data_IF_362805709354
#
_entry.id   IF_362805709354
#
_cell.length_a   1.000
_cell.length_b   1.000
_cell.length_c   1.000
_cell.angle_alpha   90.00
_cell.angle_beta   90.00
_cell.angle_gamma   90.00
#
_symmetry.space_group_name_H-M   'P 1'
#
loop_
_entity.id
_entity.type
_entity.pdbx_description
1 polymer ?
#
# COMPACT_ATOMS: atom_id res chain seq x y z
N UNK A 1 57.32 -67.70 31.90
CA UNK A 1 58.57 -67.10 33.01
C UNK A 1 58.63 -65.61 33.17
N UNK A 2 58.72 -65.07 34.12
CA UNK A 2 58.51 -64.06 34.90
C UNK A 2 59.16 -62.69 34.21
N UNK A 3 58.76 -61.54 33.79
CA UNK A 3 59.71 -60.35 33.11
C UNK A 3 60.28 -59.44 34.00
N UNK A 4 61.25 -58.53 32.97
CA UNK A 4 60.99 -57.04 33.75
C UNK A 4 61.74 -55.82 32.92
N UNK A 5 61.01 -54.75 33.37
CA UNK A 5 61.23 -53.95 32.29
C UNK A 5 62.43 -52.78 33.64
N UNK A 6 63.55 -51.57 32.95
CA UNK A 6 63.83 -50.61 34.04
C UNK A 6 63.18 -49.34 34.18
N UNK A 7 63.30 -49.13 35.03
CA UNK A 7 62.51 -47.90 35.94
C UNK A 7 62.27 -46.78 35.82
N UNK A 8 61.13 -45.90 36.88
CA UNK A 8 60.82 -44.59 36.62
C UNK A 8 61.06 -44.39 38.80
N UNK A 9 60.80 -43.29 38.86
CA UNK A 9 60.75 -42.19 39.87
C UNK A 9 61.31 -41.61 40.82
N UNK A 10 61.32 -40.54 41.25
CA UNK A 10 61.27 -39.52 42.28
C UNK A 10 60.89 -38.06 41.46
N UNK A 11 60.29 -36.58 42.43
CA UNK A 11 59.42 -36.32 43.34
C UNK A 11 58.72 -35.45 42.14
N UNK A 12 57.46 -34.41 43.00
CA UNK A 12 56.83 -35.45 44.09
C UNK A 12 55.94 -33.85 44.27
N UNK A 13 54.73 -34.68 45.33
CA UNK A 13 53.71 -33.42 46.01
C UNK A 13 53.24 -32.31 45.64
N UNK A 14 51.95 -31.99 45.06
CA UNK A 14 50.82 -31.44 45.26
C UNK A 14 51.33 -30.21 46.10
N UNK A 15 50.62 -28.99 45.06
CA UNK A 15 49.17 -27.69 45.29
C UNK A 15 49.62 -26.70 46.75
N UNK A 16 49.06 -25.82 46.62
CA UNK A 16 47.72 -25.21 45.63
C UNK A 16 48.30 -23.73 45.37
N UNK A 17 46.70 -22.80 45.15
CA UNK A 17 46.73 -21.63 44.55
C UNK A 17 46.37 -19.99 46.01
N UNK A 18 46.93 -19.03 45.71
CA UNK A 18 46.17 -17.62 45.76
C UNK A 18 47.06 -16.42 45.86
N UNK A 19 46.75 -15.45 45.94
CA UNK A 19 45.72 -14.36 44.69
C UNK A 19 45.78 -13.00 45.06
N UNK A 20 46.21 -11.91 44.08
CA UNK A 20 46.20 -10.47 44.06
C UNK A 20 46.69 -9.78 45.57
N UNK A 21 47.29 -8.65 45.18
CA UNK A 21 46.73 -7.26 44.72
C UNK A 21 47.31 -6.31 42.90
N UNK A 22 47.19 -5.78 42.52
CA UNK A 22 46.13 -4.57 42.48
C UNK A 22 47.39 -3.54 42.78
N UNK A 23 47.81 -2.06 42.73
CA UNK A 23 47.12 -1.20 41.25
C UNK A 23 47.50 -0.45 40.41
N UNK A 24 47.63 0.29 38.99
CA UNK A 24 47.07 1.43 39.12
C UNK A 24 46.39 1.76 37.62
N UNK A 25 45.95 3.37 37.38
CA UNK A 25 44.96 3.36 36.07
C UNK A 25 45.66 5.03 35.86
N UNK A 26 45.56 6.27 34.88
CA UNK A 26 44.16 5.65 33.90
C UNK A 26 45.19 6.95 32.77
N UNK A 27 44.27 6.45 31.48
CA UNK A 27 43.57 7.85 30.28
C UNK A 27 43.01 7.24 29.08
N UNK A 28 42.35 8.13 28.79
CA UNK A 28 41.78 7.50 27.11
C UNK A 28 41.18 8.93 26.81
N UNK A 29 40.24 8.49 25.63
CA UNK A 29 40.10 7.78 24.75
C UNK A 29 40.51 7.89 23.24
N UNK A 30 40.99 7.08 22.49
CA UNK A 30 40.87 7.05 21.26
C UNK A 30 39.97 6.21 19.94
N UNK A 31 38.85 7.32 19.07
CA UNK A 31 37.52 6.36 18.41
C UNK A 31 38.09 5.89 17.17
N UNK A 32 37.36 4.88 16.81
CA UNK A 32 37.79 4.15 15.88
C UNK A 32 37.48 4.56 14.56
N UNK A 33 37.88 3.91 13.43
CA UNK A 33 36.99 4.46 12.09
C UNK A 33 37.45 2.69 11.74
N UNK A 34 37.00 1.73 11.33
CA UNK A 34 36.97 0.26 10.93
C UNK A 34 35.67 0.12 10.42
N UNK A 35 35.16 1.27 9.42
CA UNK A 35 33.93 0.86 8.69
C UNK A 35 33.54 2.11 7.47
N UNK A 36 35.16 2.07 7.12
CA UNK A 36 35.40 2.86 5.98
C UNK A 36 35.78 2.47 4.51
N UNK A 37 35.51 0.87 4.40
CA UNK A 37 36.13 0.25 3.28
C UNK A 37 34.88 -0.43 2.80
N UNK A 38 33.89 -0.46 1.88
CA UNK A 38 33.08 -0.95 0.87
C UNK A 38 32.14 -0.28 0.15
N UNK A 39 32.44 1.21 0.00
CA UNK A 39 31.72 2.34 -1.12
C UNK A 39 32.06 2.06 -2.32
N UNK A 40 32.48 0.98 -2.98
CA UNK A 40 32.68 1.46 -4.62
C UNK A 40 32.77 0.15 -5.62
N UNK A 41 31.66 0.55 -5.90
CA UNK A 41 31.18 0.32 -7.21
C UNK A 41 29.76 0.72 -8.06
N UNK A 42 30.32 2.06 -8.85
CA UNK A 42 29.60 2.59 -9.92
C UNK A 42 28.03 3.19 -9.94
N UNK A 43 27.84 3.91 -10.50
CA UNK A 43 26.49 4.78 -10.12
C UNK A 43 25.86 3.82 -11.35
N UNK A 44 24.63 3.38 -10.69
CA UNK A 44 23.83 2.27 -11.69
C UNK A 44 22.86 3.27 -12.87
N UNK A 45 23.13 3.53 -13.87
CA UNK A 45 23.00 4.14 -14.92
C UNK A 45 21.54 3.53 -15.28
N UNK A 46 20.38 3.81 -14.78
CA UNK A 46 19.30 3.77 -14.77
C UNK A 46 18.27 3.95 -15.66
N UNK A 47 18.63 2.82 -17.04
CA UNK A 47 18.03 2.91 -18.41
C UNK A 47 16.30 2.59 -17.92
N UNK A 48 15.46 3.98 -17.70
CA UNK A 48 14.09 3.12 -17.19
C UNK A 48 13.79 2.28 -18.17
N UNK A 49 13.49 2.71 -19.53
CA UNK A 49 13.44 2.20 -20.53
C UNK A 49 13.29 0.77 -20.95
N UNK A 50 14.64 0.46 -20.69
CA UNK A 50 15.10 -1.26 -20.67
C UNK A 50 14.75 -1.97 -19.36
N UNK A 51 14.23 -1.59 -18.57
CA UNK A 51 13.36 -2.38 -17.56
C UNK A 51 12.48 -3.13 -17.87
N UNK A 52 11.86 -2.20 -18.68
CA UNK A 52 9.84 -2.29 -18.97
C UNK A 52 10.30 -3.66 -19.38
N UNK A 53 9.16 -4.83 -18.33
CA UNK A 53 8.36 -5.75 -18.73
C UNK A 53 6.58 -5.42 -19.21
N UNK A 54 6.26 -6.51 -19.63
CA UNK A 54 4.96 -6.44 -20.67
C UNK A 54 3.80 -6.24 -19.50
N UNK A 55 4.63 -6.57 -18.20
CA UNK A 55 3.48 -6.26 -16.51
C UNK A 55 3.68 -4.45 -16.57
N UNK A 56 4.66 -4.46 -16.30
CA UNK A 56 4.84 -3.03 -16.10
C UNK A 56 4.48 -1.58 -16.96
N UNK A 57 4.11 -2.42 -18.34
CA UNK A 57 3.20 -1.34 -19.24
C UNK A 57 2.12 -1.46 -18.91
N UNK A 58 1.33 -2.77 -17.99
CA UNK A 58 -0.29 -3.03 -18.08
C UNK A 58 -0.57 -2.10 -16.69
N UNK A 59 0.12 -2.00 -16.13
CA UNK A 59 0.59 -1.57 -14.68
C UNK A 59 0.47 0.11 -14.75
N UNK A 60 1.43 0.31 -15.73
CA UNK A 60 0.94 2.32 -16.44
C UNK A 60 -0.42 2.08 -17.11
N UNK A 61 -1.07 1.69 -17.64
CA UNK A 61 -2.32 0.94 -18.33
C UNK A 61 -3.22 1.19 -17.53
N UNK A 62 -3.00 1.36 -15.91
CA UNK A 62 -4.04 1.18 -14.57
C UNK A 62 -4.06 2.36 -14.27
N UNK A 63 -3.12 2.86 -14.24
CA UNK A 63 -2.52 4.31 -13.99
C UNK A 63 -2.88 5.36 -14.62
N UNK A 64 -2.83 5.00 -15.84
CA UNK A 64 -3.12 5.75 -16.93
C UNK A 64 -4.83 5.89 -16.87
N UNK A 65 -5.84 4.91 -16.98
CA UNK A 65 -7.13 4.74 -16.59
C UNK A 65 -7.29 5.77 -15.62
N UNK A 66 -6.68 5.98 -14.04
CA UNK A 66 -7.14 6.31 -12.97
C UNK A 66 -7.10 7.75 -12.75
N UNK A 67 -5.75 7.90 -13.66
CA UNK A 67 -5.53 9.54 -13.75
C UNK A 67 -6.69 10.21 -14.70
N UNK A 68 -6.96 9.08 -15.98
CA UNK A 68 -7.94 9.98 -16.57
C UNK A 68 -9.17 9.96 -16.38
N UNK A 69 -9.35 9.23 -15.28
CA UNK A 69 -10.97 9.74 -14.78
C UNK A 69 -10.85 10.61 -13.74
N UNK A 70 -9.84 10.61 -13.24
CA UNK A 70 -9.55 11.75 -12.94
C UNK A 70 -9.81 13.43 -13.81
N UNK A 71 -9.41 13.35 -14.39
CA UNK A 71 -9.39 14.32 -15.41
C UNK A 71 -10.82 14.18 -15.88
N UNK A 72 -11.35 13.65 -16.21
CA UNK A 72 -12.89 13.25 -16.91
C UNK A 72 -13.72 13.48 -15.52
N UNK A 73 -13.64 13.78 -14.45
CA UNK A 73 -14.25 14.01 -12.97
C UNK A 73 -14.06 15.77 -13.10
N UNK A 74 -13.15 16.15 -13.13
CA UNK A 74 -12.91 17.85 -13.06
C UNK A 74 -13.39 18.15 -14.59
N UNK A 75 -13.01 17.70 -15.84
CA UNK A 75 -13.82 17.76 -16.95
C UNK A 75 -15.55 18.44 -16.89
N UNK A 76 -15.86 17.17 -16.31
CA UNK A 76 -17.27 17.27 -16.15
C UNK A 76 -18.23 18.66 -15.15
N UNK A 77 -16.75 18.80 -13.98
CA UNK A 77 -17.16 20.21 -13.12
C UNK A 77 -17.61 21.38 -13.83
N UNK A 78 -16.05 21.62 -14.88
CA UNK A 78 -16.14 22.78 -15.77
C UNK A 78 -16.44 22.63 -17.11
N UNK A 79 -17.14 21.34 -17.55
CA UNK A 79 -17.68 21.77 -18.85
C UNK A 79 -19.35 21.74 -18.68
N UNK A 80 -19.61 22.48 -17.74
CA UNK A 80 -21.47 22.51 -17.83
C UNK A 80 -22.24 20.95 -17.15
N UNK A 81 -21.84 20.30 -16.87
CA UNK A 81 -21.94 19.22 -15.99
C UNK A 81 -22.38 17.81 -17.27
N UNK A 82 -21.28 18.10 -18.41
CA UNK A 82 -21.84 17.26 -19.31
C UNK A 82 -21.04 15.64 -18.69
N UNK A 83 -22.27 14.88 -19.29
CA UNK A 83 -22.46 13.49 -18.60
C UNK A 83 -21.75 12.71 -19.37
N UNK A 84 -21.12 12.88 -20.42
CA UNK A 84 -20.25 12.31 -21.29
C UNK A 84 -18.89 12.28 -20.65
N UNK A 85 -18.38 13.23 -19.51
CA UNK A 85 -17.15 13.09 -18.79
C UNK A 85 -17.36 12.03 -17.24
N UNK A 86 -18.92 12.13 -16.97
CA UNK A 86 -19.07 11.81 -15.44
C UNK A 86 -18.99 10.45 -15.97
N UNK A 87 -19.51 9.82 -17.55
CA UNK A 87 -19.24 8.40 -17.21
C UNK A 87 -18.15 7.76 -18.30
N UNK A 88 -17.24 8.68 -18.68
CA UNK A 88 -15.71 8.47 -18.87
C UNK A 88 -15.07 8.15 -17.77
N UNK A 89 -15.55 9.08 -16.77
CA UNK A 89 -14.79 8.63 -15.04
C UNK A 89 -14.82 7.69 -14.27
N UNK A 90 -16.68 7.07 -14.41
CA UNK A 90 -16.99 6.07 -13.22
C UNK A 90 -16.72 4.67 -14.44
N UNK A 91 -16.44 4.96 -16.00
CA UNK A 91 -16.15 3.51 -16.24
C UNK A 91 -14.47 3.58 -16.52
N UNK A 92 -13.94 4.29 -16.30
CA UNK A 92 -12.14 4.27 -16.38
C UNK A 92 -11.60 3.32 -15.33
N UNK A 93 -12.17 3.42 -14.05
CA UNK A 93 -12.01 2.85 -12.96
C UNK A 93 -12.10 1.37 -12.79
N UNK A 94 -13.17 0.94 -13.37
CA UNK A 94 -13.25 -0.70 -13.30
C UNK A 94 -12.33 -1.23 -14.67
N UNK A 95 -12.16 -0.33 -15.75
CA UNK A 95 -11.26 -0.84 -16.98
C UNK A 95 -10.06 -0.77 -16.29
N UNK A 96 -9.08 0.05 -15.28
CA UNK A 96 -8.03 -0.02 -14.89
C UNK A 96 -7.57 -1.30 -14.19
N UNK A 97 -8.86 -1.52 -13.12
CA UNK A 97 -9.30 -3.14 -12.41
C UNK A 97 -8.90 -4.42 -13.39
N UNK A 98 -9.59 -4.00 -14.58
CA UNK A 98 -9.10 -5.15 -15.58
C UNK A 98 -7.33 -5.26 -15.44
N UNK A 99 -7.04 -4.06 -16.22
CA UNK A 99 -5.48 -4.30 -16.36
C UNK A 99 -4.90 -4.31 -15.36
N UNK A 100 -5.02 -4.30 -14.25
CA UNK A 100 -4.49 -4.37 -12.70
C UNK A 100 -4.28 -6.31 -12.63
N UNK A 101 -5.42 -6.71 -12.77
CA UNK A 101 -5.19 -8.48 -12.60
C UNK A 101 -5.19 -9.14 -13.87
N UNK A 102 -5.27 -8.35 -15.05
CA UNK A 102 -3.98 -9.15 -16.10
C UNK A 102 -2.58 -8.65 -15.46
N UNK A 103 -2.04 -7.67 -15.12
CA UNK A 103 -0.40 -7.72 -15.36
C UNK A 103 -0.25 -8.47 -14.11
N UNK A 104 -1.04 -8.47 -12.68
CA UNK A 104 -0.51 -9.24 -11.73
C UNK A 104 -0.21 -11.18 -12.46
N UNK A 105 -1.82 -11.45 -13.42
CA UNK A 105 -1.17 -13.01 -14.44
C UNK A 105 0.17 -12.84 -14.83
N UNK A 106 -0.09 -11.98 -15.73
CA UNK A 106 1.61 -11.79 -16.76
C UNK A 106 2.56 -11.96 -16.07
N UNK A 107 2.53 -11.34 -14.94
CA UNK A 107 3.74 -11.39 -13.53
C UNK A 107 4.24 -12.81 -13.31
N UNK A 108 3.22 -13.28 -13.13
CA UNK A 108 3.34 -14.36 -11.86
C UNK A 108 3.66 -15.63 -13.58
N UNK A 109 3.06 -15.34 -14.51
CA UNK A 109 3.31 -16.90 -15.59
C UNK A 109 4.86 -16.36 -16.46
N UNK A 110 4.84 -15.09 -16.45
CA UNK A 110 6.59 -14.94 -16.54
C UNK A 110 7.80 -14.92 -15.89
N UNK A 111 7.30 -15.43 -14.33
CA UNK A 111 7.99 -16.18 -13.16
C UNK A 111 8.85 -14.79 -12.81
N UNK A 112 8.86 -13.30 -13.36
CA UNK A 112 9.52 -12.13 -13.07
C UNK A 112 8.17 -11.23 -12.24
N UNK A 113 8.70 -11.57 -11.17
CA UNK A 113 8.43 -9.93 -10.84
C UNK A 113 9.74 -9.25 -9.50
N UNK A 114 9.68 -7.30 -10.70
CA UNK A 114 10.74 -6.41 -9.81
C UNK A 114 10.19 -6.09 -9.08
N UNK A 115 11.37 -5.14 -7.89
CA UNK A 115 10.88 -4.22 -7.05
C UNK A 115 10.41 -2.93 -7.35
N UNK A 116 11.13 -2.86 -8.43
CA UNK A 116 10.65 -1.56 -8.99
C UNK A 116 9.19 -1.89 -9.69
N UNK A 117 8.30 -2.76 -10.15
CA UNK A 117 7.48 -3.14 -10.68
C UNK A 117 6.30 -3.03 -9.36
N UNK A 118 6.78 -3.54 -7.90
CA UNK A 118 5.96 -4.08 -6.97
C UNK A 118 5.51 -2.29 -6.29
N UNK A 119 6.46 -1.44 -6.47
CA UNK A 119 6.30 0.35 -6.58
C UNK A 119 5.19 1.09 -7.49
N UNK A 120 5.47 0.19 -8.61
CA UNK A 120 5.17 1.56 -9.92
C UNK A 120 3.35 0.62 -9.39
N UNK A 121 3.06 -1.07 -9.27
CA UNK A 121 1.64 -1.73 -8.71
C UNK A 121 1.40 -0.61 -7.61
N UNK A 122 1.61 -0.25 -7.00
CA UNK A 122 1.09 0.17 -5.84
C UNK A 122 0.49 1.55 -5.96
N UNK A 123 1.75 2.66 -6.79
CA UNK A 123 1.68 3.64 -7.01
C UNK A 123 0.23 4.19 -8.12
N UNK A 124 0.19 2.92 -9.17
CA UNK A 124 -1.10 2.82 -9.89
C UNK A 124 -2.38 2.74 -9.03
N UNK A 125 -2.10 1.52 -8.38
CA UNK A 125 -3.15 1.37 -7.20
C UNK A 125 -3.73 2.35 -6.91
N UNK A 126 -3.43 3.30 -6.18
CA UNK A 126 -3.04 4.39 -4.78
C UNK A 126 -4.31 5.61 -6.06
N UNK A 127 -3.84 5.43 -7.48
CA UNK A 127 -4.10 6.51 -8.18
C UNK A 127 -5.31 6.11 -8.70
N UNK A 128 -5.67 5.08 -9.03
CA UNK A 128 -6.96 4.51 -9.83
C UNK A 128 -8.49 4.14 -8.80
N UNK A 129 -7.70 3.73 -7.67
CA UNK A 129 -8.69 2.75 -6.85
C UNK A 129 -8.63 3.32 -5.39
N UNK A 130 -7.83 4.17 -4.86
CA UNK A 130 -7.70 5.78 -3.84
C UNK A 130 -8.29 6.94 -4.44
N UNK A 131 -7.44 7.85 -5.20
CA UNK A 131 -7.57 9.01 -5.27
C UNK A 131 -8.75 9.37 -6.78
N UNK A 132 -8.91 8.40 -7.52
CA UNK A 132 -10.01 8.41 -8.67
C UNK A 132 -11.26 8.01 -8.18
N UNK A 133 -11.82 7.54 -7.35
CA UNK A 133 -13.03 7.12 -6.92
C UNK A 133 -13.05 8.45 -5.67
N UNK A 134 -12.21 8.61 -4.87
CA UNK A 134 -12.73 10.29 -4.23
C UNK A 134 -12.81 11.15 -5.81
N UNK A 135 -12.41 11.66 -6.37
CA UNK A 135 -12.79 13.21 -7.41
C UNK A 135 -13.65 12.00 -8.12
N UNK A 136 -14.45 11.43 -8.33
CA UNK A 136 -15.81 11.34 -8.77
C UNK A 136 -16.77 11.14 -7.72
N UNK A 137 -16.74 11.07 -6.54
CA UNK A 137 -17.45 11.65 -5.25
C UNK A 137 -17.13 13.02 -4.88
N UNK A 138 -16.27 13.61 -5.08
CA UNK A 138 -16.82 15.29 -5.40
C UNK A 138 -17.04 15.96 -6.50
N UNK A 139 -16.56 15.35 -7.55
CA UNK A 139 -17.89 15.37 -9.15
C UNK A 139 -18.87 15.55 -8.77
N UNK A 140 -19.76 14.60 -8.12
CA UNK A 140 -20.97 14.11 -7.80
C UNK A 140 -21.61 14.87 -6.97
N UNK A 141 -20.88 16.01 -6.43
CA UNK A 141 -21.80 16.90 -5.56
C UNK A 141 -21.25 16.47 -3.76
N UNK A 142 -20.49 15.64 -3.95
CA UNK A 142 -19.90 15.37 -2.16
C UNK A 142 -18.80 16.40 -1.84
N UNK A 143 -19.46 17.59 -1.72
CA UNK A 143 -18.65 18.96 -1.42
C UNK A 143 -18.54 19.45 0.04
N UNK A 144 -18.55 19.16 0.87
CA UNK A 144 -18.90 19.65 2.40
C UNK A 144 -17.76 19.35 2.92
N UNK A 145 -17.21 20.36 3.96
CA UNK A 145 -16.45 20.03 4.65
C UNK A 145 -15.78 18.65 5.79
N UNK A 146 -17.06 17.99 5.76
CA UNK A 146 -16.84 16.63 6.08
C UNK A 146 -17.15 15.71 5.03
N UNK A 147 -17.80 16.01 4.02
CA UNK A 147 -17.23 14.95 2.67
C UNK A 147 -16.18 15.05 1.99
N UNK A 148 -15.32 15.57 2.12
CA UNK A 148 -13.90 16.20 1.95
C UNK A 148 -12.76 15.52 2.90
N UNK A 149 -13.37 15.58 4.26
CA UNK A 149 -12.47 14.70 5.51
C UNK A 149 -13.16 13.45 5.48
N UNK A 150 -13.95 12.90 4.95
CA UNK A 150 -14.11 11.27 4.23
C UNK A 150 -13.64 11.32 3.65
N UNK A 151 -13.45 11.41 2.32
CA UNK A 151 -12.55 11.30 1.33
C UNK A 151 -11.26 11.20 1.48
N UNK A 152 -10.81 12.12 2.38
CA UNK A 152 -9.37 12.72 2.68
C UNK A 152 -8.87 11.43 3.11
N UNK A 153 -9.74 11.08 4.39
CA UNK A 153 -9.65 9.95 5.30
C UNK A 153 -9.33 8.72 4.45
N UNK A 154 -10.52 8.24 3.61
CA UNK A 154 -10.13 7.01 3.05
C UNK A 154 -8.97 6.86 2.30
N UNK A 155 -8.55 8.23 1.03
CA UNK A 155 -7.47 7.93 0.78
C UNK A 155 -6.44 7.65 1.85
N UNK A 156 -6.13 8.30 2.88
CA UNK A 156 -4.93 8.48 3.75
C UNK A 156 -4.95 6.37 4.12
N UNK A 157 -6.38 6.02 4.30
CA UNK A 157 -6.45 4.50 4.65
C UNK A 157 -5.84 3.61 3.04
N UNK A 158 -6.12 4.13 2.09
CA UNK A 158 -5.19 3.38 1.26
C UNK A 158 -4.00 3.53 0.96
N UNK A 159 -3.29 4.77 1.23
CA UNK A 159 -1.49 4.89 0.94
C UNK A 159 -0.91 3.52 2.35
N UNK A 160 -1.96 3.91 3.52
CA UNK A 160 -1.21 3.49 4.82
C UNK A 160 -1.45 1.88 4.71
N UNK A 161 -2.55 1.27 4.40
CA UNK A 161 -2.49 -0.17 3.46
C UNK A 161 -1.60 -0.64 2.81
N UNK A 162 -1.04 0.02 1.52
CA UNK A 162 -0.05 -0.24 0.65
C UNK A 162 1.49 -0.02 1.09
N UNK A 163 1.56 0.68 2.04
CA UNK A 163 2.89 0.88 2.94
C UNK A 163 3.05 0.01 3.52
N UNK A 164 2.07 -0.68 4.05
CA UNK A 164 1.62 -1.62 5.11
C UNK A 164 2.04 -3.18 4.26
N UNK A 165 1.53 -3.12 2.90
CA UNK A 165 1.83 -4.09 2.05
C UNK A 165 3.33 -4.73 1.45
N UNK A 166 3.85 -3.52 1.51
CA UNK A 166 5.27 -3.62 0.77
C UNK A 166 6.12 -3.53 1.81
N UNK A 167 6.27 -3.44 2.48
CA UNK A 167 6.68 -3.11 4.12
C UNK A 167 6.76 -5.21 4.77
N UNK A 168 5.59 -5.85 4.62
CA UNK A 168 5.70 -6.66 5.04
C UNK A 168 5.78 -7.47 3.87
N UNK A 169 6.09 -7.76 2.12
CA UNK A 169 6.26 -7.84 1.09
C UNK A 169 8.26 -8.20 1.31
N UNK A 170 8.24 -7.28 1.97
CA UNK A 170 10.03 -6.79 2.40
C UNK A 170 10.86 -7.37 3.33
N UNK A 171 9.87 -8.05 4.52
CA UNK A 171 9.76 -8.37 5.69
C UNK A 171 10.06 -10.00 6.21
N UNK A 172 9.18 -10.10 5.50
CA UNK A 172 8.94 -11.79 5.17
C UNK A 172 10.28 -12.91 4.73
N UNK A 173 10.42 -13.60 6.41
CA UNK A 173 11.72 -14.25 6.00
C UNK A 173 11.01 -15.67 4.86
N UNK A 174 11.68 -15.71 3.82
CA UNK A 174 11.47 -17.58 3.03
C UNK A 174 11.47 -18.44 3.53
N UNK A 175 10.94 -18.83 4.96
CA UNK A 175 11.11 -20.03 5.77
C UNK A 175 10.52 -21.28 4.84
N UNK A 176 10.91 -22.44 5.09
CA UNK A 176 10.69 -23.72 4.14
C UNK A 176 9.08 -24.49 4.40
N UNK A 177 8.45 -23.68 5.33
CA UNK A 177 7.06 -24.29 5.66
C UNK A 177 5.37 -23.48 5.20
N UNK A 178 6.02 -22.21 4.30
CA UNK A 178 5.39 -22.09 3.34
C UNK A 178 3.60 -21.56 3.81
N UNK A 179 3.44 -21.68 4.87
CA UNK A 179 1.71 -21.07 5.10
C UNK A 179 1.86 -19.57 6.08
N UNK A 180 1.85 -18.70 5.26
CA UNK A 180 1.42 -17.37 5.57
C UNK A 180 0.32 -17.49 6.13
N UNK A 181 -0.69 -17.72 7.36
CA UNK A 181 -2.22 -18.25 7.78
C UNK A 181 -3.57 -17.19 7.37
N UNK A 182 -2.93 -15.75 7.51
CA UNK A 182 -4.13 -14.80 7.18
C UNK A 182 -3.85 -13.38 6.73
N UNK A 183 -4.23 -12.98 5.77
CA UNK A 183 -4.49 -11.71 4.96
C UNK A 183 -5.34 -10.97 6.13
N UNK A 184 -4.98 -9.56 5.86
CA UNK A 184 -5.79 -8.76 6.98
C UNK A 184 -6.34 -7.52 5.66
N UNK A 185 -7.41 -6.97 6.11
CA UNK A 185 -8.62 -6.13 5.79
C UNK A 185 -9.02 -6.76 3.91
N UNK A 186 -10.02 -5.82 3.19
CA UNK A 186 -9.94 -6.34 2.14
C UNK A 186 -8.95 -6.54 1.03
N UNK A 187 -9.59 -6.06 -0.39
CA UNK A 187 -8.75 -5.13 -1.56
C UNK A 187 -8.49 -4.09 -1.70
N UNK A 188 -7.95 -3.11 -1.51
CA UNK A 188 -7.65 -1.75 -2.69
C UNK A 188 -9.01 -1.41 -3.72
N UNK A 189 -9.01 -2.67 -4.93
CA UNK A 189 -10.03 -2.28 -5.77
C UNK A 189 -11.52 -2.57 -5.00
N UNK A 190 -11.78 -2.57 -3.90
CA UNK A 190 -13.14 -2.71 -3.12
C UNK A 190 -13.88 -1.85 -3.35
N UNK A 191 -12.72 -0.59 -4.34
CA UNK A 191 -13.50 1.03 -4.36
C UNK A 191 -14.62 1.34 -5.48
N UNK A 192 -14.56 0.13 -6.44
CA UNK A 192 -15.08 -0.35 -7.08
C UNK A 192 -16.22 -0.49 -6.79
N UNK A 193 -16.72 -0.69 -5.64
CA UNK A 193 -18.33 -1.11 -5.31
C UNK A 193 -18.63 0.05 -5.14
N UNK A 194 -17.93 1.90 -4.85
CA UNK A 194 -18.19 2.84 -4.45
C UNK A 194 -18.62 3.14 -5.56
N UNK A 195 -17.79 2.99 -6.87
CA UNK A 195 -18.00 3.05 -7.83
C UNK A 195 -19.06 2.77 -8.69
N UNK A 196 -19.46 1.66 -8.48
CA UNK A 196 -20.47 0.83 -9.31
C UNK A 196 -21.88 1.19 -8.71
N UNK A 197 -21.84 1.55 -7.41
CA UNK A 197 -22.68 2.61 -6.74
C UNK A 197 -23.75 3.53 -7.28
N UNK A 198 -22.30 4.55 -7.63
CA UNK A 198 -22.54 5.71 -8.28
C UNK A 198 -23.05 5.51 -9.05
N UNK A 199 -22.16 4.94 -10.33
CA UNK A 199 -22.68 4.34 -11.72
C UNK A 199 -24.09 4.06 -11.72
N UNK A 200 -24.67 3.40 -10.56
CA UNK A 200 -25.98 2.67 -10.58
C UNK A 200 -26.91 3.94 -10.01
N UNK A 201 -26.64 4.97 -9.38
CA UNK A 201 -27.57 6.21 -8.90
C UNK A 201 -27.21 7.28 -9.98
N UNK A 202 -26.40 7.16 -10.79
CA UNK A 202 -26.37 8.35 -11.83
C UNK A 202 -27.64 7.63 -13.32
N UNK A 203 -27.56 6.36 -13.38
CA UNK A 203 -28.51 5.37 -14.38
C UNK A 203 -29.33 5.77 -14.20
N UNK A 204 -29.73 5.37 -12.76
CA UNK A 204 -31.33 5.79 -12.50
C UNK A 204 -32.12 7.21 -11.55
N UNK A 205 -31.19 8.17 -12.42
CA UNK A 205 -31.43 9.80 -12.42
C UNK A 205 -31.29 9.86 -10.84
N UNK A 206 -30.68 9.01 -10.22
CA UNK A 206 -30.34 9.65 -8.36
C UNK A 206 -29.60 10.86 -8.11
N UNK A 207 -28.20 10.73 -9.25
CA UNK A 207 -26.84 12.14 -9.03
C UNK A 207 -26.69 12.14 -10.57
N UNK A 208 -25.86 13.35 -10.78
CA UNK A 208 -25.26 13.70 -12.25
C UNK A 208 -26.58 14.62 -12.68
N UNK A 209 -26.43 14.78 -14.01
CA UNK A 209 -26.82 16.04 -14.50
C UNK A 209 -28.46 16.26 -14.85
N UNK A 210 -28.98 14.89 -14.60
CA UNK A 210 -30.30 15.19 -15.18
C UNK A 210 -30.86 15.72 -13.28
N UNK A 211 -30.29 15.84 -12.45
CA UNK A 211 -30.70 16.01 -11.05
C UNK A 211 -30.62 17.78 -10.97
N UNK A 212 -31.77 18.15 -11.15
CA UNK A 212 -31.54 19.97 -10.77
C UNK A 212 -30.71 20.47 -9.74
N UNK A 213 -31.21 19.74 -8.68
CA UNK A 213 -30.35 20.28 -7.47
C UNK A 213 -29.06 19.15 -6.83
N UNK A 214 -28.43 19.12 -8.28
CA UNK A 214 -26.85 18.99 -7.97
C UNK A 214 -26.17 18.79 -6.66
N UNK A 215 -26.38 20.30 -5.81
CA UNK A 215 -25.55 21.07 -5.10
C UNK A 215 -26.62 21.01 -3.60
N UNK A 216 -27.72 20.13 -3.71
CA UNK A 216 -29.17 19.90 -2.44
C UNK A 216 -30.05 19.24 -2.07
N UNK A 217 -29.83 18.01 -3.36
CA UNK A 217 -30.03 16.94 -3.50
C UNK A 217 -29.46 15.78 -3.98
N UNK A 218 -27.94 15.54 -3.74
CA UNK A 218 -26.95 14.26 -3.64
C UNK A 218 -27.73 13.13 -2.85
N UNK A 219 -28.38 11.77 -3.22
CA UNK A 219 -29.12 10.75 -3.53
C UNK A 219 -29.94 10.66 -2.01
N UNK A 220 -29.47 10.96 -0.91
CA UNK A 220 -29.91 10.87 0.49
C UNK A 220 -30.55 12.14 1.10
N UNK A 221 -29.94 13.66 0.47
CA UNK A 221 -30.35 15.01 1.18
C UNK A 221 -28.77 14.86 2.13
N UNK A 222 -28.76 16.48 2.36
CA UNK A 222 -27.80 17.21 3.71
C UNK A 222 -28.50 16.84 5.07
N UNK A 223 -27.28 16.42 5.44
CA UNK A 223 -27.41 16.15 7.56
C UNK A 223 -26.95 17.54 8.28
N UNK A 224 -27.44 17.72 8.36
CA UNK A 224 -27.29 19.10 9.60
C UNK A 224 -26.61 18.32 10.75
N UNK A 225 -25.08 18.33 11.08
CA UNK A 225 -24.90 18.21 12.16
C UNK A 225 -24.68 19.64 13.47
N UNK A 226 -25.05 19.67 14.41
CA UNK A 226 -24.84 20.81 15.31
C UNK A 226 -23.75 21.33 15.26
N UNK A 227 -23.73 23.13 14.98
CA UNK A 227 -22.23 23.59 14.83
C UNK A 227 -22.04 24.60 13.78
N UNK A 228 -22.88 23.98 12.50
CA UNK A 228 -23.18 24.70 11.13
C UNK A 228 -22.41 23.41 10.35
N UNK A 229 -22.10 21.77 10.58
CA UNK A 229 -21.42 20.98 9.61
C UNK A 229 -22.39 20.73 9.04
N UNK A 230 -21.98 20.47 7.69
CA UNK A 230 -23.07 19.10 6.84
C UNK A 230 -22.27 17.98 6.25
N UNK A 231 -23.17 17.25 6.01
CA UNK A 231 -22.33 16.25 5.22
C UNK A 231 -23.42 15.76 4.72
N UNK A 232 -22.96 14.50 3.62
CA UNK A 232 -24.06 13.55 2.82
C UNK A 232 -23.66 12.33 3.00
N UNK A 233 -24.81 11.19 3.60
CA UNK A 233 -24.18 9.61 3.92
C UNK A 233 -23.44 9.32 2.91
N UNK A 234 -24.01 9.77 1.54
CA UNK A 234 -22.66 8.99 1.23
C UNK A 234 -21.14 9.20 1.24
N UNK A 235 -20.83 9.98 1.93
CA UNK A 235 -19.26 10.42 2.41
C UNK A 235 -19.39 9.09 3.55
N UNK A 236 -20.44 8.79 4.18
CA UNK A 236 -19.90 7.44 4.96
C UNK A 236 -19.79 6.02 4.29
N UNK A 237 -20.13 6.22 3.18
CA UNK A 237 -19.84 4.81 2.29
C UNK A 237 -17.56 5.41 2.30
N UNK A 238 -17.02 6.57 2.02
CA UNK A 238 -16.00 6.47 2.50
C UNK A 238 -15.26 5.93 3.51
N UNK A 239 -15.69 6.21 4.55
CA UNK A 239 -15.41 6.30 6.20
C UNK A 239 -15.44 4.66 6.56
N UNK A 240 -16.61 4.33 5.69
CA UNK A 240 -16.33 2.88 5.98
C UNK A 240 -15.48 1.85 5.26
N UNK A 241 -15.17 2.32 3.83
CA UNK A 241 -14.38 1.51 3.24
C UNK A 241 -12.98 1.17 3.63
N UNK A 242 -12.75 2.90 3.62
CA UNK A 242 -11.41 3.04 4.81
C UNK A 242 -11.23 2.49 5.65
N UNK A 243 -12.25 2.61 6.82
CA UNK A 243 -12.12 1.28 8.17
C UNK A 243 -11.73 -0.23 7.75
N UNK A 244 -12.82 -0.71 6.40
CA UNK A 244 -12.42 -1.78 6.10
C UNK A 244 -10.76 -2.03 5.64
N UNK A 245 -10.51 -1.37 5.40
CA UNK A 245 -9.16 -1.31 4.37
C UNK A 245 -8.17 -1.16 5.62
N UNK A 246 -7.99 -0.43 6.57
CA UNK A 246 -6.75 -0.96 7.95
C UNK A 246 -7.73 -1.85 9.01
N UNK A 247 -8.81 -2.29 8.74
CA UNK A 247 -9.20 -3.23 10.21
C UNK A 247 -9.01 -4.53 9.72
N UNK A 248 -7.91 -4.71 10.91
CA UNK A 248 -7.04 -6.45 11.19
C UNK A 248 -8.25 -7.68 11.54
N UNK A 249 -9.59 -6.97 11.25
CA UNK A 249 -10.39 -7.82 11.73
C UNK A 249 -11.17 -8.97 11.04
N UNK A 250 -11.46 -8.72 9.70
CA UNK A 250 -11.38 -9.48 8.58
C UNK A 250 -10.73 -10.72 8.07
N UNK A 251 -10.71 -11.79 9.22
CA UNK A 251 -10.11 -13.37 8.65
C UNK A 251 -10.86 -13.91 7.35
N UNK A 252 -10.80 -13.82 6.32
CA UNK A 252 -11.30 -14.57 5.21
C UNK A 252 -10.31 -15.72 5.42
N UNK A 253 -11.05 -17.03 5.40
CA UNK A 253 -10.12 -17.80 5.09
C UNK A 253 -10.26 -18.41 3.54
N UNK A 254 -9.43 -18.93 3.31
CA UNK A 254 -8.96 -19.82 1.45
C UNK A 254 -10.19 -20.99 1.66
N UNK A 255 -10.62 -20.98 0.73
CA UNK A 255 -11.35 -22.20 0.06
C UNK A 255 -10.44 -23.12 -1.07
#
# INVERSE_FOLDING_TARGET
MAPKSPPVLRNGATAPRDRRREVNSSSGPDVAPTVAASLSDRPAHFSLVRSFHLADFLTLGNGVCGMTSILCSMKYLVTDLNGWYLWAALILIPVGAFLDVLDGRVARWRQKSSLLGQELDSLADLVSFGVAPATVGFALGLQTNLDIVAMVYFVACGISRLARYNATVASLPKDSTGKIHYFEGTPIPTSIAIVGLFAYLVYIGRLGPSVPTLYSSVAFGEYHVGGGLTYHPLALLYVFSGTTMISQTLRIPKL
#
